data_IF_403916641125
#
_entry.id   IF_403916641125
#
_cell.length_a   1.000
_cell.length_b   1.000
_cell.length_c   1.000
_cell.angle_alpha   90.00
_cell.angle_beta   90.00
_cell.angle_gamma   90.00
#
_symmetry.space_group_name_H-M   'P 1'
#
loop_
_entity.id
_entity.type
_entity.pdbx_description
1 polymer ?
#
# COMPACT_ATOMS: atom_id res chain seq x y z
N UNK A 1 11.81 5.40 8.39
CA UNK A 1 12.07 5.17 9.39
C UNK A 1 12.07 3.51 9.25
N UNK A 2 12.49 2.83 9.85
CA UNK A 2 12.14 1.32 9.97
C UNK A 2 11.91 0.35 11.35
N UNK A 3 10.83 0.14 11.58
CA UNK A 3 10.66 -0.36 13.21
C UNK A 3 10.86 -1.94 12.69
N UNK A 4 11.58 -2.52 13.60
CA UNK A 4 10.91 -3.87 14.07
C UNK A 4 10.34 -4.66 15.37
N UNK A 5 9.96 -5.82 15.02
CA UNK A 5 8.92 -6.37 16.02
C UNK A 5 9.31 -8.02 15.87
N UNK A 6 8.66 -8.43 16.66
CA UNK A 6 8.44 -10.39 16.96
C UNK A 6 7.78 -11.14 15.15
N UNK A 7 8.76 -11.72 14.97
CA UNK A 7 8.13 -12.13 13.70
C UNK A 7 6.80 -12.75 13.93
N UNK A 8 5.68 -12.34 12.88
CA UNK A 8 4.26 -13.05 13.30
C UNK A 8 3.76 -13.20 11.59
N UNK A 9 2.96 -14.33 11.98
CA UNK A 9 2.05 -14.22 10.52
C UNK A 9 0.79 -13.98 10.26
N UNK A 10 0.28 -12.65 11.19
CA UNK A 10 -1.00 -12.24 11.75
C UNK A 10 -0.68 -10.73 12.27
N UNK A 11 -0.14 -10.06 10.98
CA UNK A 11 0.01 -8.58 11.46
C UNK A 11 -0.64 -7.52 10.82
N UNK A 12 -1.63 -6.51 11.19
CA UNK A 12 -1.45 -5.07 11.32
C UNK A 12 -1.06 -3.92 11.45
N UNK A 13 -1.04 -2.77 10.51
CA UNK A 13 -0.20 -1.88 10.67
C UNK A 13 -1.72 -0.73 9.87
N UNK A 14 -1.57 0.27 11.36
CA UNK A 14 -2.52 1.56 11.05
C UNK A 14 -1.92 2.90 11.46
N UNK A 15 -2.22 3.98 10.30
CA UNK A 15 -1.91 5.49 10.43
C UNK A 15 -2.62 6.40 9.83
N UNK A 16 -2.43 7.62 10.56
CA UNK A 16 -3.43 8.65 9.96
C UNK A 16 -2.40 9.45 8.93
N UNK A 17 -2.86 9.39 7.46
CA UNK A 17 -1.94 10.27 6.40
C UNK A 17 -2.90 11.52 6.29
N UNK A 18 -2.10 12.67 5.94
CA UNK A 18 -2.84 14.13 4.90
C UNK A 18 -1.93 13.53 3.71
N UNK A 19 -2.81 13.74 2.41
CA UNK A 19 -1.96 14.25 1.25
C UNK A 19 -2.15 15.82 1.01
N UNK A 20 -1.11 16.65 0.67
CA UNK A 20 -0.96 18.11 0.43
C UNK A 20 -2.76 18.48 -0.57
N UNK A 21 -3.49 19.18 -0.75
CA UNK A 21 -4.28 19.51 -2.14
C UNK A 21 -3.92 18.87 -3.04
N UNK A 22 -4.72 18.45 -4.01
CA UNK A 22 -4.52 18.14 -5.46
C UNK A 22 -3.50 17.06 -5.65
N UNK A 23 -2.44 16.54 -4.48
CA UNK A 23 -1.39 16.12 -4.72
C UNK A 23 -1.73 14.81 -5.94
N UNK A 24 -0.20 14.79 -7.15
CA UNK A 24 -0.48 14.09 -8.14
C UNK A 24 0.97 13.38 -8.29
N UNK A 25 0.82 12.25 -7.78
CA UNK A 25 2.42 11.51 -8.59
C UNK A 25 2.89 11.39 -10.06
N UNK A 26 1.67 11.67 -10.66
CA UNK A 26 2.11 11.37 -12.02
C UNK A 26 2.36 12.29 -12.34
N UNK A 27 2.60 13.97 -11.80
CA UNK A 27 2.66 14.97 -12.86
C UNK A 27 2.07 15.39 -13.78
N UNK A 28 0.87 15.14 -13.61
CA UNK A 28 -0.17 15.54 -14.85
C UNK A 28 -0.05 14.57 -15.96
N UNK A 29 -0.18 13.43 -15.95
CA UNK A 29 -0.11 12.01 -16.45
C UNK A 29 1.19 11.82 -17.12
N UNK A 30 2.81 12.37 -16.86
CA UNK A 30 3.76 12.24 -17.74
C UNK A 30 4.39 10.55 -17.23
N UNK A 31 4.04 10.15 -16.44
CA UNK A 31 3.87 8.80 -16.76
C UNK A 31 3.86 8.15 -15.26
N UNK A 32 4.27 7.23 -15.40
CA UNK A 32 4.07 6.24 -13.38
C UNK A 32 5.24 7.05 -12.89
N UNK A 33 5.02 7.61 -11.54
CA UNK A 33 5.96 7.65 -10.65
C UNK A 33 4.86 7.70 -9.14
N UNK A 34 6.01 6.99 -8.16
CA UNK A 34 5.48 6.91 -7.02
C UNK A 34 6.25 6.31 -5.73
N UNK A 35 5.79 6.44 -5.02
CA UNK A 35 6.53 5.67 -3.57
C UNK A 35 5.37 4.56 -2.58
N UNK A 36 6.45 3.66 -2.76
CA UNK A 36 6.39 2.69 -1.61
C UNK A 36 5.87 3.03 -0.09
N UNK A 37 4.77 3.71 0.24
CA UNK A 37 4.19 4.44 1.27
C UNK A 37 4.68 3.63 2.68
N UNK A 38 5.08 2.30 2.75
CA UNK A 38 5.31 1.15 3.36
C UNK A 38 6.09 0.08 3.17
N UNK A 39 6.66 -0.89 3.48
CA UNK A 39 6.70 -1.53 3.44
C UNK A 39 7.69 -2.59 4.23
N UNK A 40 6.36 -4.18 4.18
CA UNK A 40 6.40 -5.09 5.60
C UNK A 40 7.17 -5.85 5.01
N UNK A 41 8.46 -6.24 5.58
CA UNK A 41 9.56 -6.91 4.88
C UNK A 41 9.56 -8.94 5.56
N UNK A 42 9.80 -10.04 4.91
CA UNK A 42 9.89 -11.11 5.28
C UNK A 42 10.83 -11.66 5.58
N UNK A 43 11.91 -12.05 6.30
CA UNK A 43 13.44 -12.10 6.40
C UNK A 43 14.11 -13.10 5.40
N UNK A 44 13.26 -14.22 5.19
CA UNK A 44 13.92 -15.28 4.11
C UNK A 44 13.20 -15.50 2.87
N UNK A 45 14.06 -16.56 1.58
CA UNK A 45 15.21 -16.61 1.57
C UNK A 45 15.96 -15.30 0.59
N UNK A 46 15.19 -14.95 0.55
CA UNK A 46 15.60 -13.16 -0.40
C UNK A 46 14.62 -12.18 0.52
N UNK A 47 15.15 -10.93 0.87
CA UNK A 47 14.17 -9.77 1.44
C UNK A 47 13.01 -9.68 0.49
N UNK A 48 11.96 -10.11 1.35
CA UNK A 48 10.71 -10.16 0.29
C UNK A 48 9.68 -8.93 1.12
N UNK A 49 8.73 -8.13 0.59
CA UNK A 49 8.10 -7.34 1.17
C UNK A 49 6.55 -7.01 0.10
N UNK A 50 5.71 -6.56 1.29
CA UNK A 50 4.61 -5.97 0.87
C UNK A 50 4.70 -4.95 0.75
N UNK A 51 3.70 -4.34 -0.46
CA UNK A 51 3.74 -2.82 -0.05
C UNK A 51 2.03 -2.59 0.45
N UNK A 52 2.05 -1.80 0.95
CA UNK A 52 0.45 -1.06 1.26
C UNK A 52 0.10 -0.54 0.12
N UNK A 53 0.99 0.30 -0.44
CA UNK A 53 0.89 1.36 -1.78
C UNK A 53 1.48 0.98 -2.50
N UNK A 54 1.39 0.38 -3.37
CA UNK A 54 1.78 0.42 -5.05
C UNK A 54 1.85 1.46 -6.06
N UNK A 55 2.43 1.54 -7.10
CA UNK A 55 2.27 2.33 -8.29
C UNK A 55 1.25 3.39 -8.26
N UNK A 56 1.78 4.61 -7.54
CA UNK A 56 1.02 5.53 -7.21
C UNK A 56 0.56 6.04 -8.80
N UNK A 57 -0.41 5.92 -9.78
CA UNK A 57 -0.93 5.83 -11.25
C UNK A 57 -1.69 7.42 -10.93
N UNK A 58 -2.17 7.84 -9.66
CA UNK A 58 -2.95 8.40 -9.34
C UNK A 58 -2.98 9.90 -10.30
N UNK A 59 -3.30 10.34 -11.11
CA UNK A 59 -3.31 11.34 -11.68
C UNK A 59 -4.63 12.69 -10.81
N UNK A 60 -4.71 13.66 -11.67
CA UNK A 60 -6.11 14.65 -11.69
C UNK A 60 -7.30 13.92 -11.53
N UNK A 61 -8.41 14.34 -11.09
CA UNK A 61 -9.57 13.69 -10.81
C UNK A 61 -10.23 13.16 -11.69
N UNK A 62 -9.84 14.22 -12.76
CA UNK A 62 -9.90 14.02 -14.65
C UNK A 62 -9.32 13.24 -15.48
N UNK A 63 -7.96 12.32 -15.05
CA UNK A 63 -7.46 11.59 -15.68
C UNK A 63 -8.22 10.70 -15.55
N UNK A 64 -7.80 9.46 -16.40
CA UNK A 64 -8.94 8.71 -16.40
C UNK A 64 -8.88 7.59 -14.96
N UNK A 65 -10.33 7.23 -14.16
CA UNK A 65 -10.37 6.53 -13.21
C UNK A 65 -9.64 5.67 -13.38
N UNK A 66 -8.27 5.31 -12.68
CA UNK A 66 -7.41 4.16 -12.91
C UNK A 66 -7.94 3.06 -13.00
N UNK A 67 -6.80 2.55 -13.22
CA UNK A 67 -6.78 0.69 -13.39
C UNK A 67 -6.72 0.01 -12.22
N UNK A 68 -6.73 0.89 -11.13
CA UNK A 68 -7.13 -0.13 -9.69
C UNK A 68 -5.44 0.15 -8.98
N UNK A 69 -4.44 1.18 -9.45
CA UNK A 69 -3.20 0.75 -8.98
C UNK A 69 -3.21 1.35 -7.54
N UNK A 70 -4.01 2.40 -7.42
CA UNK A 70 -3.41 3.11 -6.46
C UNK A 70 -3.43 2.96 -4.65
N UNK A 71 -4.13 1.82 -4.08
CA UNK A 71 -4.20 1.08 -3.19
C UNK A 71 -3.87 -0.36 -3.39
N UNK A 72 -2.72 -0.36 -3.37
CA UNK A 72 -2.97 -1.98 -3.89
C UNK A 72 -1.65 -3.18 -3.03
N UNK A 73 -1.49 -4.71 -2.82
CA UNK A 73 -0.68 -5.17 -2.13
C UNK A 73 0.11 -5.61 -3.47
N UNK A 74 1.74 -6.25 -3.21
CA UNK A 74 2.43 -7.12 -3.82
C UNK A 74 3.14 -7.40 -3.39
N UNK A 75 2.69 -9.19 -2.84
CA UNK A 75 3.92 -9.77 -2.09
C UNK A 75 5.25 -9.96 -3.45
N UNK A 76 6.35 -9.52 -3.71
CA UNK A 76 6.83 -10.29 -4.68
C UNK A 76 7.90 -11.34 -4.75
N UNK A 77 6.94 -12.24 -4.18
CA UNK A 77 6.89 -13.87 -4.25
C UNK A 77 6.16 -14.73 -4.98
N UNK A 78 4.83 -14.12 -5.31
CA UNK A 78 4.13 -14.61 -5.88
C UNK A 78 3.83 -15.56 -7.18
N UNK A 79 4.03 -16.14 -7.93
CA UNK A 79 4.21 -16.50 -9.10
C UNK A 79 3.03 -16.60 -9.73
N UNK A 80 1.71 -16.70 -9.47
CA UNK A 80 0.77 -16.20 -9.51
C UNK A 80 0.39 -14.62 -9.57
N UNK A 81 0.48 -14.21 -10.73
CA UNK A 81 -0.36 -12.85 -10.77
C UNK A 81 -1.77 -12.50 -11.20
N UNK A 82 -2.60 -13.04 -10.05
CA UNK A 82 -3.66 -12.07 -10.30
C UNK A 82 -3.37 -10.51 -10.46
N UNK A 83 -3.43 -9.49 -11.45
CA UNK A 83 -3.22 -8.17 -10.68
C UNK A 83 -3.84 -8.11 -9.71
N UNK A 84 -2.77 -7.18 -8.93
CA UNK A 84 -3.49 -6.96 -7.60
C UNK A 84 -4.13 -5.49 -7.86
N UNK A 85 -4.36 -4.95 -8.78
CA UNK A 85 -5.11 -3.98 -9.19
C UNK A 85 -6.67 -4.37 -9.59
N UNK A 86 -6.60 -5.37 -9.97
CA UNK A 86 -8.38 -5.58 -10.03
C UNK A 86 -8.94 -6.21 -8.72
N UNK A 87 -8.46 -6.64 -7.82
CA UNK A 87 -8.64 -6.54 -6.38
C UNK A 87 -9.25 -5.43 -5.57
N UNK A 88 -9.42 -4.33 -6.08
CA UNK A 88 -10.42 -3.13 -5.29
C UNK A 88 -11.66 -2.90 -5.43
N UNK A 89 -12.15 -4.22 -4.10
CA UNK A 89 -13.26 -4.23 -3.95
C UNK A 89 -14.19 -3.31 -3.77
N UNK A 90 -13.98 -1.95 -3.38
CA UNK A 90 -14.12 -0.23 -3.34
C UNK A 90 -13.51 0.16 -3.54
N UNK A 91 -13.90 1.07 -4.94
CA UNK A 91 -13.54 2.06 -5.68
C UNK A 91 -13.79 3.67 -5.48
N UNK A 92 -14.70 3.98 -4.61
CA UNK A 92 -14.81 4.81 -4.01
C UNK A 92 -13.87 5.72 -3.14
N UNK A 93 -12.81 5.02 -2.83
CA UNK A 93 -11.83 5.97 -1.83
C UNK A 93 -10.23 4.88 -2.92
N UNK A 94 -9.69 6.44 -3.43
CA UNK A 94 -8.61 5.97 -4.16
C UNK A 94 -7.49 6.88 -3.50
N UNK A 95 -6.28 7.17 -4.26
CA UNK A 95 -5.56 8.33 -3.37
C UNK A 95 -5.81 9.61 -4.19
N UNK A 96 -6.32 9.68 -5.01
CA UNK A 96 -7.10 10.71 -5.77
C UNK A 96 -8.32 11.30 -5.62
N UNK A 97 -8.99 10.46 -4.43
CA UNK A 97 -9.80 11.12 -3.80
C UNK A 97 -9.40 11.19 -2.34
N UNK A 98 -8.63 11.31 -1.77
CA UNK A 98 -8.16 11.41 -0.53
C UNK A 98 -6.63 12.31 -0.29
N UNK A 99 -6.45 13.02 -1.59
CA UNK A 99 -5.53 13.59 -1.91
C UNK A 99 -6.23 15.15 -1.39
N UNK A 100 -7.10 15.49 -0.35
CA UNK A 100 -8.15 16.39 -0.06
C UNK A 100 -7.71 17.64 0.72
N UNK A 101 -6.45 17.22 1.50
CA UNK A 101 -5.91 17.94 2.30
C UNK A 101 -6.78 17.79 3.99
N UNK A 102 -7.35 16.43 3.83
CA UNK A 102 -7.99 16.26 4.72
C UNK A 102 -6.75 14.67 5.65
N UNK A 103 -7.17 14.02 6.85
CA UNK A 103 -6.58 13.20 7.44
C UNK A 103 -7.38 11.98 7.14
N UNK A 104 -7.16 11.19 6.71
CA UNK A 104 -7.42 9.73 6.29
C UNK A 104 -6.59 8.70 7.21
N UNK A 105 -7.88 7.52 7.56
CA UNK A 105 -7.15 6.24 8.42
C UNK A 105 -7.06 5.29 7.34
N UNK A 106 -5.16 4.32 7.53
CA UNK A 106 -4.71 3.60 6.55
C UNK A 106 -5.17 2.69 7.55
N UNK A 107 -5.46 1.52 6.89
CA UNK A 107 -5.21 0.58 7.50
C UNK A 107 -4.67 -1.11 6.84
N UNK A 108 -3.73 -1.37 7.03
CA UNK A 108 -3.42 -2.81 6.18
C UNK A 108 -3.30 -3.52 7.23
N UNK A 109 -4.20 -4.75 7.22
CA UNK A 109 -3.69 -6.58 7.36
C UNK A 109 -3.04 -7.62 6.59
N UNK A 110 -2.15 -8.33 7.09
CA UNK A 110 -1.34 -9.61 6.59
C UNK A 110 -1.50 -10.32 6.81
N UNK A 111 -1.95 -11.67 6.62
CA UNK A 111 -1.88 -12.85 7.04
C UNK A 111 -0.81 -13.85 6.23
N UNK A 112 0.20 -14.56 6.51
CA UNK A 112 1.39 -15.00 5.78
C UNK A 112 1.15 -16.61 5.63
N UNK A 113 1.78 -17.38 4.53
CA UNK A 113 1.60 -18.77 4.95
C UNK A 113 0.51 -19.17 4.10
N UNK A 114 -0.03 -20.18 3.83
CA UNK A 114 -0.74 -21.23 3.17
C UNK A 114 -2.28 -20.41 2.97
N UNK A 115 -3.03 -20.29 1.92
CA UNK A 115 -3.61 -19.27 2.02
C UNK A 115 -3.77 -17.93 2.68
N UNK A 116 -2.59 -17.66 2.71
CA UNK A 116 -2.33 -16.22 3.30
C UNK A 116 -3.04 -14.70 2.47
N UNK A 117 -3.21 -13.67 2.97
CA UNK A 117 -3.73 -12.60 2.38
C UNK A 117 -3.42 -11.38 2.73
N UNK A 118 -4.22 -10.42 2.08
CA UNK A 118 -4.11 -8.70 2.38
C UNK A 118 -5.15 -7.94 2.28
N UNK A 119 -5.05 -7.40 3.27
CA UNK A 119 -6.76 -6.31 3.17
C UNK A 119 -5.93 -5.02 3.37
N UNK A 120 -6.78 -3.73 2.63
CA UNK A 120 -6.55 -2.42 2.76
C UNK A 120 -7.72 -1.97 3.30
N UNK A 121 -8.12 -1.17 4.28
CA UNK A 121 -8.78 0.13 4.44
C UNK A 121 -8.52 1.41 4.51
N UNK A 122 -9.44 1.99 4.04
CA UNK A 122 -9.45 3.41 3.94
C UNK A 122 -10.73 4.11 4.53
N UNK A 123 -10.57 5.07 5.64
CA UNK A 123 -11.51 5.33 6.50
C UNK A 123 -12.66 4.20 6.91
N UNK A 124 -12.38 3.43 7.14
CA UNK A 124 -12.79 2.07 7.52
C UNK A 124 -13.74 1.53 6.23
N UNK A 125 -13.56 1.87 5.11
CA UNK A 125 -14.03 1.34 3.95
C UNK A 125 -12.78 0.27 3.12
N UNK A 126 -13.26 -0.96 3.32
CA UNK A 126 -12.52 -1.71 2.88
C UNK A 126 -12.39 -1.86 1.41
N UNK A 127 -11.37 -1.25 0.93
CA UNK A 127 -10.60 -0.67 -0.45
C UNK A 127 -10.14 -2.35 -1.41
N UNK A 128 -9.78 -3.23 -0.67
CA UNK A 128 -8.58 -4.07 -1.20
C UNK A 128 -8.97 -5.42 -0.41
N UNK A 129 -9.49 -6.19 -0.63
CA UNK A 129 -9.54 -7.77 -0.16
C UNK A 129 -9.07 -9.07 -1.40
N UNK A 130 -7.39 -9.54 -0.93
CA UNK A 130 -7.24 -10.47 -1.71
C UNK A 130 -7.52 -12.05 -1.41
N UNK A 131 -8.46 -12.00 -0.24
CA UNK A 131 -8.40 -13.61 0.29
C UNK A 131 -8.75 -14.65 -0.61
N UNK A 132 -9.51 -14.54 -1.45
CA UNK A 132 -10.15 -15.41 -2.66
C UNK A 132 -8.76 -15.91 -3.48
N UNK A 133 -7.83 -15.11 -3.63
CA UNK A 133 -6.79 -15.50 -4.88
C UNK A 133 -6.20 -17.00 -4.01
N UNK A 134 -5.85 -17.11 -2.56
CA UNK A 134 -5.64 -18.33 -2.19
C UNK A 134 -3.92 -18.53 -1.91
N UNK A 135 -3.19 -17.26 -1.97
CA UNK A 135 -1.71 -17.05 -2.42
C UNK A 135 -0.84 -17.90 -1.34
N UNK A 136 0.08 -18.52 -1.49
CA UNK A 136 1.43 -18.86 -0.86
C UNK A 136 2.05 -17.68 -0.80
N UNK A 137 1.42 -16.32 0.37
CA UNK A 137 2.82 -15.94 1.39
C UNK A 137 3.68 -16.50 1.61
N UNK A 138 5.04 -16.13 2.34
CA UNK A 138 6.06 -17.31 2.81
C UNK A 138 5.29 -17.56 4.09
N UNK A 139 5.40 -18.56 4.37
CA UNK A 139 5.31 -18.79 5.69
C UNK A 139 6.20 -17.98 6.95
N UNK A 140 7.33 -17.42 6.32
CA UNK A 140 8.59 -16.95 7.54
C UNK A 140 7.58 -15.96 8.41
N UNK A 141 6.62 -15.26 7.97
CA UNK A 141 5.61 -13.99 8.21
C UNK A 141 6.59 -12.67 8.31
N UNK A 142 6.24 -11.88 9.19
CA UNK A 142 6.54 -10.42 8.66
C UNK A 142 7.26 -9.88 9.78
N UNK A 143 8.68 -9.43 9.58
CA UNK A 143 9.85 -9.33 10.80
C UNK A 143 9.88 -7.95 10.96
N UNK A 144 9.51 -6.75 10.09
CA UNK A 144 10.18 -5.68 9.95
C UNK A 144 9.29 -4.40 8.99
N UNK A 145 8.63 -3.27 9.56
CA UNK A 145 8.33 -2.49 8.58
C UNK A 145 8.84 -1.01 8.20
N UNK A 146 9.14 -0.87 6.61
CA UNK A 146 9.68 0.39 7.00
C UNK A 146 8.78 1.44 6.30
N UNK A 147 9.23 2.47 6.51
CA UNK A 147 8.25 3.87 6.46
C UNK A 147 8.59 5.03 6.70
N UNK A 148 8.87 6.00 5.72
CA UNK A 148 8.57 5.54 4.40
C UNK A 148 9.18 4.99 3.48
N UNK A 149 9.18 3.81 2.48
CA UNK A 149 9.42 2.46 2.08
C UNK A 149 10.84 2.98 1.20
N UNK A 150 10.03 3.71 -0.01
CA UNK A 150 11.23 3.60 -0.84
C UNK A 150 10.19 4.47 -2.21
N UNK A 151 11.23 6.06 -2.84
CA UNK A 151 10.33 6.66 -3.86
C UNK A 151 11.04 5.86 -5.35
N UNK A 152 9.99 5.41 -5.94
CA UNK A 152 10.58 5.09 -7.72
C UNK A 152 10.61 5.66 -8.58
N UNK A 153 9.96 6.59 -8.66
CA UNK A 153 10.80 7.80 -9.58
C UNK A 153 10.07 8.99 -9.25
N UNK A 154 10.05 10.08 -9.77
CA UNK A 154 9.78 11.17 -9.62
C UNK A 154 10.36 12.61 -10.11
N UNK A 155 8.90 12.82 -10.25
CA UNK A 155 9.38 14.46 -11.54
C UNK A 155 9.60 15.91 -10.95
N UNK A 156 10.60 16.65 -11.42
CA UNK A 156 11.18 17.67 -11.22
C UNK A 156 10.23 18.47 -11.15
N UNK A 157 9.63 19.71 -9.92
CA UNK A 157 8.48 20.37 -10.21
C UNK A 157 7.05 19.88 -10.11
N UNK A 158 6.74 18.90 -9.70
CA UNK A 158 5.75 18.23 -9.31
C UNK A 158 5.73 17.27 -8.11
N UNK A 159 6.33 18.11 -6.87
CA UNK A 159 6.32 17.74 -5.62
C UNK A 159 4.44 18.36 -4.81
N UNK A 160 4.51 17.32 -4.33
CA UNK A 160 3.28 16.85 -2.84
C UNK A 160 4.07 16.38 -1.79
N UNK A 161 3.09 16.51 -0.99
CA UNK A 161 3.85 16.28 0.32
C UNK A 161 2.71 15.47 1.20
N UNK A 162 3.05 14.30 2.09
CA UNK A 162 2.39 13.00 3.15
C UNK A 162 3.01 13.88 4.86
N UNK A 163 2.07 13.71 4.85
CA UNK A 163 2.15 14.19 6.91
C UNK A 163 1.50 12.61 7.05
N UNK A 164 2.36 11.76 8.26
CA UNK A 164 1.96 11.09 8.51
C UNK A 164 2.05 10.69 10.32
N UNK A 165 0.36 10.22 11.26
CA UNK A 165 0.89 10.41 12.56
C UNK A 165 0.20 8.86 12.80
N UNK A 166 0.12 8.72 14.36
CA UNK A 166 -0.63 8.13 14.72
C UNK A 166 -0.35 6.31 14.80
N UNK A 167 0.76 6.16 13.89
CA UNK A 167 1.36 4.57 13.79
C UNK A 167 1.20 3.81 14.54
N UNK A 168 0.35 2.92 14.45
CA UNK A 168 0.13 1.60 15.38
C UNK A 168 0.40 0.19 14.69
N UNK A 169 1.43 -0.69 15.23
CA UNK A 169 1.54 -2.04 14.92
C UNK A 169 0.90 -3.12 15.83
N UNK A 170 -0.24 -3.73 15.62
CA UNK A 170 -0.26 -4.70 16.43
C UNK A 170 -0.28 -6.19 15.50
N UNK A 171 -0.80 -7.62 16.45
CA UNK A 171 -0.31 -8.59 16.09
C UNK A 171 -0.74 -9.60 16.99
N UNK A 172 -1.33 -10.20 15.84
CA UNK A 172 -1.73 -11.76 16.73
C UNK A 172 -0.94 -13.27 16.96
#
# INVERSE_FOLDING_TARGET
MEKTFPITTDIYFRFWYRLSPGADPTCNGRGDSGMKWFMAWRPDPGPRYTMGVGHLDGGPVSARPNLGNEFTTHDNSSTQMPNPFLSNINKTLRFSTTNDGRWHEYTLHIVTGNGGYEQIWIDSVLVLDNSSYHYDHSATGIALVQFPGTVVNWFSGCDFTIDVDDFVIWHK
#
